data_IF_009227318108
#
_entry.id   IF_009227318108
#
_cell.length_a   1.000
_cell.length_b   1.000
_cell.length_c   1.000
_cell.angle_alpha   90.00
_cell.angle_beta   90.00
_cell.angle_gamma   90.00
#
_symmetry.space_group_name_H-M   'P 1'
#
loop_
_entity.id
_entity.type
_entity.pdbx_description
1 polymer ?
#
# COMPACT_ATOMS: atom_id res chain seq x y z
N UNK A 1 -4.75 9.85 12.45
CA UNK A 1 -3.72 11.38 11.64
C UNK A 1 -2.36 10.23 11.88
N UNK A 2 -1.86 10.37 12.61
CA UNK A 2 -0.50 9.87 13.50
C UNK A 2 0.39 8.70 12.63
N UNK A 3 -0.82 7.90 11.94
CA UNK A 3 -0.58 6.58 11.38
C UNK A 3 -0.28 7.18 9.30
N UNK A 4 -1.30 8.28 9.44
CA UNK A 4 -0.68 8.77 7.56
C UNK A 4 0.42 9.60 7.88
N UNK A 5 0.63 10.46 9.20
CA UNK A 5 1.52 11.47 9.24
C UNK A 5 2.85 10.43 8.87
N UNK A 6 3.34 9.69 9.76
CA UNK A 6 4.19 8.60 9.83
C UNK A 6 4.29 8.09 8.01
N UNK A 7 3.34 7.32 8.19
CA UNK A 7 3.29 6.62 6.63
C UNK A 7 4.20 7.49 5.91
N UNK A 8 4.08 9.20 5.58
CA UNK A 8 4.27 10.12 4.37
C UNK A 8 5.76 10.55 5.37
N UNK A 9 6.51 9.62 6.53
CA UNK A 9 7.60 10.17 6.78
C UNK A 9 8.48 8.43 6.64
N UNK A 10 8.20 7.39 6.20
CA UNK A 10 8.94 6.44 6.08
C UNK A 10 8.73 6.48 4.29
N UNK A 11 7.86 6.99 3.52
CA UNK A 11 7.96 7.45 2.59
C UNK A 11 9.41 8.08 2.17
N UNK A 12 9.20 9.68 2.72
CA UNK A 12 10.41 10.52 2.37
C UNK A 12 11.94 9.68 2.42
N UNK A 13 11.41 9.06 3.85
CA UNK A 13 12.89 8.05 4.24
C UNK A 13 13.44 6.98 3.07
N UNK A 14 12.12 6.31 2.63
CA UNK A 14 12.31 5.31 1.52
C UNK A 14 12.97 5.60 0.12
N UNK A 15 12.85 7.28 0.16
CA UNK A 15 12.96 8.10 -1.24
C UNK A 15 14.19 8.33 -1.29
N UNK A 16 14.89 9.03 0.44
CA UNK A 16 16.32 9.47 0.57
C UNK A 16 17.10 8.39 0.30
N UNK A 17 16.62 7.09 1.13
CA UNK A 17 17.48 5.89 0.87
C UNK A 17 17.67 5.40 -0.64
N UNK A 18 16.95 4.89 -1.65
CA UNK A 18 16.50 4.94 -2.83
C UNK A 18 17.88 5.84 -3.68
N UNK A 19 17.57 7.02 -3.57
CA UNK A 19 18.69 8.18 -4.26
C UNK A 19 20.06 7.82 -3.86
N UNK A 20 20.29 7.61 -2.05
CA UNK A 20 21.20 7.42 -1.42
C UNK A 20 22.45 6.23 -2.21
N UNK A 21 21.14 5.01 -2.21
CA UNK A 21 21.59 3.80 -2.71
C UNK A 21 21.62 3.32 -4.64
N UNK A 22 21.55 4.95 -5.10
CA UNK A 22 21.31 5.17 -6.93
C UNK A 22 20.39 3.97 -7.24
N UNK A 23 19.11 3.94 -6.57
CA UNK A 23 17.91 2.90 -6.75
C UNK A 23 16.76 3.66 -7.51
N UNK A 24 17.09 3.28 -8.84
CA UNK A 24 16.09 4.34 -9.84
C UNK A 24 14.71 3.73 -9.58
N UNK A 25 13.73 4.01 -8.63
CA UNK A 25 12.47 3.24 -8.05
C UNK A 25 11.34 4.07 -9.21
N UNK A 26 11.82 5.36 -9.61
CA UNK A 26 10.71 6.17 -10.74
C UNK A 26 10.97 5.18 -11.27
N UNK A 27 11.13 4.48 -11.87
CA UNK A 27 11.45 3.28 -13.36
C UNK A 27 9.99 2.97 -13.19
N UNK A 28 9.46 2.30 -11.80
CA UNK A 28 8.84 1.69 -11.90
C UNK A 28 7.39 2.42 -12.20
N UNK A 29 7.25 3.61 -12.44
CA UNK A 29 6.24 4.60 -12.24
C UNK A 29 6.24 5.43 -13.43
N UNK A 30 4.80 5.33 -14.51
CA UNK A 30 4.83 5.72 -16.02
C UNK A 30 5.55 6.77 -16.18
N UNK A 31 6.09 7.04 -17.34
CA UNK A 31 7.04 8.15 -18.24
C UNK A 31 6.49 9.47 -17.76
N UNK A 32 4.68 9.28 -17.82
CA UNK A 32 4.02 10.22 -17.81
C UNK A 32 4.14 10.86 -15.96
N UNK A 33 3.68 10.05 -15.16
CA UNK A 33 3.70 10.44 -13.87
C UNK A 33 5.27 10.88 -13.28
N UNK A 34 6.32 10.42 -13.61
CA UNK A 34 7.61 10.45 -12.76
C UNK A 34 7.83 11.75 -12.74
N UNK A 35 7.30 12.72 -13.84
CA UNK A 35 7.52 14.16 -13.02
C UNK A 35 6.48 14.81 -12.13
N UNK A 36 5.63 14.51 -11.46
CA UNK A 36 5.11 14.86 -10.41
C UNK A 36 5.88 13.93 -9.17
N UNK A 37 6.90 12.95 -9.18
CA UNK A 37 7.68 12.14 -8.43
C UNK A 37 8.28 13.48 -7.26
N UNK A 38 7.99 13.48 -6.07
CA UNK A 38 8.69 14.64 -4.91
C UNK A 38 9.80 14.23 -4.76
N UNK A 39 11.23 14.87 -4.20
CA UNK A 39 11.90 14.85 -3.83
C UNK A 39 11.68 14.75 -2.51
N UNK A 40 12.58 13.63 -1.79
CA UNK A 40 12.67 13.55 -0.32
C UNK A 40 12.60 14.64 0.57
N UNK A 41 13.05 15.42 0.44
CA UNK A 41 13.46 16.69 1.10
C UNK A 41 11.60 17.53 1.10
N UNK A 42 11.27 17.67 -0.06
CA UNK A 42 10.01 18.05 -0.51
C UNK A 42 8.84 16.36 0.42
N UNK A 43 8.92 15.81 0.33
CA UNK A 43 8.12 14.79 1.24
C UNK A 43 8.48 14.76 2.69
N UNK A 44 9.75 15.53 2.85
CA UNK A 44 10.10 15.64 4.33
C UNK A 44 9.30 16.83 4.65
N UNK A 45 9.60 18.01 4.29
CA UNK A 45 8.56 19.56 4.27
C UNK A 45 7.14 18.85 4.24
N UNK A 46 6.48 18.50 3.56
CA UNK A 46 5.20 17.75 3.93
C UNK A 46 4.61 17.20 5.26
N UNK A 47 5.44 16.19 5.22
CA UNK A 47 5.60 15.37 6.55
C UNK A 47 5.58 16.42 8.29
N UNK A 48 6.12 17.48 8.06
CA UNK A 48 6.42 18.44 9.11
C UNK A 48 5.67 19.10 9.06
N UNK A 49 4.82 19.84 7.98
CA UNK A 49 3.62 20.20 8.12
C UNK A 49 2.57 19.71 8.66
N UNK A 50 2.16 18.61 8.37
CA UNK A 50 0.81 17.40 8.71
C UNK A 50 1.59 17.21 10.39
N UNK A 51 2.78 16.61 10.55
CA UNK A 51 2.95 16.49 12.10
C UNK A 51 3.05 18.05 12.82
N UNK A 52 3.48 19.33 12.50
CA UNK A 52 2.90 20.22 13.06
C UNK A 52 1.35 20.76 13.05
N UNK A 53 0.38 20.29 12.17
CA UNK A 53 -0.86 20.71 12.19
C UNK A 53 -1.60 19.72 13.62
N UNK A 54 -0.65 18.49 13.32
CA UNK A 54 -1.67 17.16 14.07
C UNK A 54 -1.08 17.57 15.37
N UNK A 55 0.22 17.98 15.88
CA UNK A 55 0.29 18.19 17.64
C UNK A 55 -0.16 19.74 17.40
N UNK A 56 -0.45 20.27 16.76
CA UNK A 56 -0.77 21.95 17.27
C UNK A 56 -2.29 21.21 17.58
N UNK A 57 -3.15 20.84 16.32
CA UNK A 57 -4.56 20.91 16.69
C UNK A 57 -4.66 19.70 18.00
N UNK A 58 -4.03 18.71 18.30
CA UNK A 58 -3.94 17.47 19.75
C UNK A 58 -3.34 18.65 20.82
N UNK A 59 -2.41 19.79 20.68
CA UNK A 59 -2.53 20.73 22.01
C UNK A 59 -3.53 21.95 22.27
N UNK A 60 -4.07 22.39 21.14
CA UNK A 60 -5.31 22.83 21.13
C UNK A 60 -6.53 22.04 21.73
N UNK A 61 -6.99 20.74 21.65
CA UNK A 61 -7.93 19.60 22.24
C UNK A 61 -7.54 19.53 23.78
N UNK A 62 -6.30 19.41 24.11
CA UNK A 62 -6.07 18.97 25.02
C UNK A 62 -5.95 20.43 26.29
N UNK A 63 -5.88 21.67 25.91
CA UNK A 63 -5.81 23.07 26.43
C UNK A 63 -6.73 23.74 26.85
N UNK A 64 -8.27 23.53 25.48
CA UNK A 64 -9.35 23.81 25.75
C UNK A 64 -9.97 22.96 26.57
N UNK A 65 -9.39 21.62 26.56
CA UNK A 65 -10.14 20.48 27.53
C UNK A 65 -9.99 21.08 28.51
N UNK A 66 -8.39 21.27 29.19
CA UNK A 66 -8.20 21.49 30.38
C UNK A 66 -8.65 22.97 31.08
N UNK A 67 -8.99 23.38 30.25
CA UNK A 67 -10.11 24.77 31.00
C UNK A 67 -11.75 24.70 31.03
N UNK A 68 -12.00 23.67 30.36
CA UNK A 68 -13.34 23.34 30.43
C UNK A 68 -14.12 23.98 29.35
N UNK A 69 -13.88 24.31 28.52
CA UNK A 69 -14.05 24.43 26.55
C UNK A 69 -14.55 23.33 25.94
N UNK A 70 -15.00 22.38 25.95
CA UNK A 70 -15.37 21.08 25.69
C UNK A 70 -16.21 21.31 24.12
N UNK A 71 -16.87 22.19 23.96
CA UNK A 71 -17.45 22.23 22.62
C UNK A 71 -16.27 22.49 21.96
N UNK A 72 -15.41 23.56 22.08
CA UNK A 72 -14.30 24.46 21.32
C UNK A 72 -13.40 23.21 21.25
N UNK A 73 -12.93 22.32 22.16
CA UNK A 73 -12.60 21.43 21.91
C UNK A 73 -12.46 20.00 20.91
N UNK A 74 -13.97 20.17 20.89
CA UNK A 74 -14.12 18.86 19.74
C UNK A 74 -14.29 19.71 18.69
N UNK A 75 -13.99 20.71 17.75
CA UNK A 75 -13.61 21.15 16.54
C UNK A 75 -12.09 20.95 16.45
N UNK A 76 -11.01 20.70 17.43
CA UNK A 76 -10.05 21.03 17.09
C UNK A 76 -9.59 19.22 16.31
N UNK A 77 -10.28 17.96 16.23
CA UNK A 77 -10.13 17.38 15.13
C UNK A 77 -10.22 17.32 13.89
N UNK A 78 -11.62 18.45 14.06
CA UNK A 78 -11.95 18.21 12.89
C UNK A 78 -11.32 19.28 11.60
N UNK A 79 -10.78 20.65 12.20
CA UNK A 79 -9.61 21.31 12.17
C UNK A 79 -8.10 20.58 11.65
N UNK A 80 -7.90 19.67 12.50
CA UNK A 80 -6.28 18.58 11.89
C UNK A 80 -7.10 18.27 10.52
N UNK A 81 -8.26 17.10 10.54
CA UNK A 81 -8.69 16.65 9.32
C UNK A 81 -8.83 17.50 8.24
N UNK A 82 -9.37 18.66 8.42
CA UNK A 82 -9.59 19.74 6.99
C UNK A 82 -7.96 20.30 6.74
N UNK A 83 -7.13 20.82 7.34
CA UNK A 83 -5.94 21.45 7.32
C UNK A 83 -5.23 20.45 6.55
N UNK A 84 -5.22 19.09 6.89
CA UNK A 84 -4.60 17.57 6.16
C UNK A 84 -5.49 17.75 5.11
N UNK A 85 -6.48 17.68 4.53
CA UNK A 85 -6.97 17.37 3.27
C UNK A 85 -6.59 18.81 2.16
N UNK A 86 -6.38 19.90 2.88
CA UNK A 86 -6.28 21.07 2.51
C UNK A 86 -4.19 21.40 2.33
N UNK A 87 -3.61 20.35 2.48
CA UNK A 87 -1.91 20.23 2.50
C UNK A 87 -1.81 19.04 1.51
N UNK A 88 -3.14 17.90 1.53
CA UNK A 88 -2.95 16.99 0.82
C UNK A 88 -2.99 17.04 -0.97
N UNK A 89 -4.73 17.06 -1.06
CA UNK A 89 -5.38 17.19 -2.08
C UNK A 89 -5.83 18.64 -2.49
N UNK A 90 -5.68 19.99 -2.30
CA UNK A 90 -6.52 20.99 -2.31
C UNK A 90 -5.51 21.89 -3.39
N UNK A 91 -6.38 22.69 -4.35
CA UNK A 91 -5.79 23.05 -5.61
C UNK A 91 -5.22 24.34 -5.41
N UNK A 92 -4.44 24.49 -4.26
CA UNK A 92 -3.54 25.56 -3.73
C UNK A 92 -2.55 26.03 -3.95
N UNK A 93 -1.71 26.92 -4.29
CA UNK A 93 -0.02 27.00 -4.87
C UNK A 93 0.32 26.99 -3.32
N UNK A 94 0.41 25.59 -2.88
CA UNK A 94 1.22 25.18 -1.43
C UNK A 94 1.93 24.14 -1.64
N UNK A 95 3.12 24.03 -1.59
CA UNK A 95 3.69 22.56 -0.78
C UNK A 95 3.41 21.59 -2.04
N UNK A 96 3.91 21.89 -3.60
CA UNK A 96 3.99 21.39 -4.98
C UNK A 96 2.46 21.32 -5.26
N UNK A 97 1.94 22.10 -6.22
CA UNK A 97 0.42 21.94 -6.08
C UNK A 97 0.41 20.63 -7.04
N UNK A 98 1.33 20.98 -8.31
CA UNK A 98 0.89 19.75 -9.32
C UNK A 98 1.22 18.36 -8.90
N UNK A 99 2.11 17.90 -7.75
CA UNK A 99 2.25 16.58 -7.44
C UNK A 99 1.54 15.85 -5.83
N UNK A 100 0.81 17.16 -5.09
CA UNK A 100 -0.46 16.50 -4.45
C UNK A 100 -1.73 16.49 -5.75
N UNK A 101 -1.81 17.11 -6.40
CA UNK A 101 -3.29 16.88 -7.23
C UNK A 101 -2.77 15.64 -7.83
N UNK A 102 -1.64 15.13 -8.39
CA UNK A 102 -1.35 13.97 -9.02
C UNK A 102 -1.66 12.68 -8.07
N UNK A 103 -1.27 13.26 -6.53
CA UNK A 103 -1.93 11.99 -5.40
C UNK A 103 -3.43 12.20 -5.34
N UNK A 104 -4.17 13.45 -5.62
CA UNK A 104 -4.92 13.45 -5.34
C UNK A 104 -5.92 12.65 -6.61
N UNK A 105 -5.55 12.49 -7.76
CA UNK A 105 -6.04 12.05 -9.16
C UNK A 105 -5.50 10.26 -8.59
N UNK A 106 -4.49 10.03 -8.30
CA UNK A 106 -4.25 8.81 -7.66
C UNK A 106 -5.32 8.34 -6.64
N UNK A 107 -5.95 8.89 -5.67
CA UNK A 107 -6.28 8.68 -4.42
C UNK A 107 -7.83 8.39 -5.18
N UNK A 108 -8.49 9.45 -5.76
CA UNK A 108 -9.49 8.97 -6.93
C UNK A 108 -10.04 7.59 -7.99
N UNK A 109 -8.48 7.79 -8.46
CA UNK A 109 -8.49 6.15 -9.31
C UNK A 109 -8.41 5.03 -8.49
N UNK A 110 -8.04 4.82 -6.96
CA UNK A 110 -7.77 4.02 -6.32
C UNK A 110 -9.60 3.45 -5.60
N UNK A 111 -10.02 5.17 -5.26
CA UNK A 111 -11.54 4.54 -4.72
C UNK A 111 -12.20 4.53 -5.58
N UNK A 112 -12.00 4.85 -7.20
CA UNK A 112 -12.84 3.84 -8.20
C UNK A 112 -12.08 3.54 -9.10
N UNK A 113 -12.14 2.34 -8.51
CA UNK A 113 -11.11 1.14 -9.80
C UNK A 113 -12.47 0.73 -10.75
N UNK A 114 -12.06 1.75 -11.70
CA UNK A 114 -12.74 1.47 -13.38
C UNK A 114 -11.82 1.63 -14.29
N UNK A 115 -10.81 2.04 -14.35
CA UNK A 115 -9.87 2.25 -15.40
C UNK A 115 -8.76 0.94 -15.15
N UNK A 116 -7.64 1.01 -15.89
CA UNK A 116 -6.37 -0.06 -15.68
C UNK A 116 -5.45 0.66 -14.92
N UNK A 117 -5.20 -0.46 -13.76
CA UNK A 117 -4.72 -0.19 -12.96
C UNK A 117 -3.60 0.04 -13.05
N UNK A 118 -3.03 1.62 -12.55
CA UNK A 118 -1.22 1.82 -13.12
C UNK A 118 -0.14 0.84 -11.13
N UNK A 119 1.21 1.09 -11.57
CA UNK A 119 1.38 1.28 -10.24
C UNK A 119 1.43 2.24 -9.54
N UNK A 120 1.50 3.28 -9.39
CA UNK A 120 1.16 4.42 -8.69
C UNK A 120 -0.40 4.00 -8.13
N UNK A 121 -1.48 3.62 -8.63
CA UNK A 121 -2.59 3.11 -8.09
C UNK A 121 -2.50 1.89 -7.51
N UNK A 122 -1.82 0.72 -8.08
CA UNK A 122 -1.32 -0.38 -7.05
C UNK A 122 -0.79 -0.33 -5.18
N UNK A 123 0.17 0.87 -5.55
CA UNK A 123 1.43 1.37 -4.34
C UNK A 123 0.09 1.52 -3.46
N UNK A 124 0.02 2.92 -4.38
CA UNK A 124 -1.24 3.67 -2.76
C UNK A 124 -2.32 2.64 -2.40
N UNK A 125 -2.73 1.98 -3.23
CA UNK A 125 -3.86 1.14 -2.52
C UNK A 125 -3.84 -0.01 -1.67
N UNK A 126 -2.26 -0.41 -2.36
CA UNK A 126 -1.77 -1.71 -1.24
C UNK A 126 -1.12 -1.40 0.31
N UNK A 127 -0.90 0.46 0.37
CA UNK A 127 -0.42 1.02 1.29
C UNK A 127 -1.44 1.61 2.13
N UNK A 128 -2.81 1.68 1.76
CA UNK A 128 -3.94 2.19 2.17
C UNK A 128 -4.64 0.78 3.07
N UNK A 129 -3.89 -0.46 2.72
CA UNK A 129 -4.69 -1.64 3.13
C UNK A 129 -3.94 -1.47 4.64
N UNK A 130 -2.73 -0.88 4.94
CA UNK A 130 -1.72 -1.49 6.55
C UNK A 130 -2.58 0.47 6.76
N UNK A 131 -3.71 0.91 6.28
CA UNK A 131 -3.75 2.36 7.11
C UNK A 131 -5.69 2.00 7.28
N UNK A 132 -6.23 0.78 7.39
CA UNK A 132 -7.49 0.49 7.29
C UNK A 132 -8.02 0.83 8.91
N UNK A 133 -7.29 0.23 10.09
CA UNK A 133 -7.79 1.10 11.55
C UNK A 133 -8.21 2.32 10.96
N UNK A 134 -7.17 3.50 10.39
CA UNK A 134 -7.03 4.33 10.45
C UNK A 134 -8.44 4.83 9.48
N UNK A 135 -8.37 4.79 8.25
CA UNK A 135 -9.78 4.37 8.28
C UNK A 135 -11.04 4.51 8.67
N UNK A 136 -11.23 3.41 9.75
CA UNK A 136 -12.00 3.30 10.78
C UNK A 136 -12.22 4.44 11.65
N UNK A 137 -11.29 4.79 12.28
CA UNK A 137 -10.94 6.15 13.23
C UNK A 137 -11.07 7.62 12.28
N UNK A 138 -11.09 7.78 10.87
CA UNK A 138 -11.58 8.66 10.64
C UNK A 138 -12.89 8.85 9.74
N UNK A 139 -13.35 7.73 9.71
CA UNK A 139 -14.68 7.34 9.49
C UNK A 139 -16.05 7.77 10.72
N UNK A 140 -15.43 6.94 11.55
CA UNK A 140 -15.71 7.47 13.25
C UNK A 140 -15.81 8.69 13.53
N UNK A 141 -14.42 9.61 13.30
CA UNK A 141 -14.73 10.92 14.06
C UNK A 141 -15.31 11.85 13.09
N UNK A 142 -15.35 11.52 11.84
CA UNK A 142 -16.63 11.81 11.02
C UNK A 142 -17.91 12.23 10.99
N UNK A 143 -17.91 11.12 10.78
CA UNK A 143 -19.32 11.02 11.75
C UNK A 143 -20.07 10.79 12.87
N UNK A 144 -18.83 10.99 13.66
CA UNK A 144 -19.65 11.97 15.01
C UNK A 144 -19.74 12.62 14.98
N UNK A 145 -18.76 13.08 14.27
CA UNK A 145 -19.10 15.30 14.40
C UNK A 145 -20.23 15.69 13.41
N UNK A 146 -20.63 15.01 12.15
CA UNK A 146 -21.91 14.92 11.69
C UNK A 146 -23.15 15.02 12.27
N UNK A 147 -22.90 13.84 13.08
CA UNK A 147 -24.45 14.06 14.08
C UNK A 147 -24.72 14.44 15.11
N UNK A 148 -23.55 15.27 15.08
CA UNK A 148 -23.35 16.23 16.46
C UNK A 148 -24.35 15.31 17.82
N UNK A 149 -25.00 16.05 19.16
CA UNK A 149 -25.55 15.68 20.16
C UNK A 149 -26.54 14.83 19.72
N UNK A 150 -27.50 14.57 18.65
CA UNK A 150 -28.23 13.70 18.31
C UNK A 150 -27.49 12.34 18.13
N UNK A 151 -26.46 11.88 17.73
CA UNK A 151 -25.42 10.58 18.35
C UNK A 151 -25.74 10.29 19.86
N UNK A 152 -25.68 11.47 20.44
CA UNK A 152 -25.39 11.20 21.85
C UNK A 152 -26.67 10.74 22.87
N UNK A 153 -28.30 11.52 21.66
CA UNK A 153 -29.34 11.22 21.96
C UNK A 153 -29.70 10.22 21.49
N UNK A 154 -29.46 9.34 20.82
CA UNK A 154 -29.42 7.85 20.17
C UNK A 154 -28.86 6.90 20.85
N UNK A 155 -28.21 7.27 21.26
CA UNK A 155 -27.06 6.17 22.66
C UNK A 155 -27.53 6.09 23.80
N UNK A 156 -28.15 7.48 24.25
CA UNK A 156 -28.59 7.36 25.33
C UNK A 156 -30.16 6.92 25.53
N UNK A 157 -30.93 6.95 24.37
CA UNK A 157 -32.22 6.34 24.01
C UNK A 157 -32.14 4.95 24.14
N UNK A 158 -30.95 4.08 23.68
CA UNK A 158 -30.29 3.04 23.50
C UNK A 158 -30.55 2.48 24.87
N UNK A 159 -29.53 3.47 25.85
CA UNK A 159 -29.39 2.94 27.33
C UNK A 159 -31.19 2.90 28.40
N UNK A 160 -31.74 3.66 28.14
CA UNK A 160 -33.18 3.60 28.73
C UNK A 160 -33.72 2.59 27.88
N UNK A 161 -33.85 1.28 28.43
CA UNK A 161 -35.26 0.29 29.05
C UNK A 161 -35.49 -0.51 27.97
N UNK A 162 -34.94 -0.62 27.25
CA UNK A 162 -34.87 -2.68 26.31
C UNK A 162 -34.17 -3.04 26.06
N UNK A 163 -33.84 -4.26 26.43
CA UNK A 163 -33.19 -5.13 26.16
C UNK A 163 -31.81 -4.97 25.85
N UNK A 164 -31.27 -6.06 26.10
CA UNK A 164 -29.01 -5.71 25.79
C UNK A 164 -29.37 -5.62 24.18
N UNK A 165 -28.53 -4.39 24.01
CA UNK A 165 -27.45 -4.48 22.58
C UNK A 165 -28.43 -3.25 21.72
N UNK A 166 -27.87 -2.37 21.81
CA UNK A 166 -28.14 -1.23 20.47
C UNK A 166 -26.53 -1.50 20.22
N UNK A 167 -26.37 -1.99 18.62
CA UNK A 167 -25.10 -2.35 18.33
C UNK A 167 -25.03 -0.66 18.14
N UNK A 168 -23.47 -0.43 18.51
CA UNK A 168 -23.12 0.97 17.91
C UNK A 168 -23.72 1.07 17.17
N UNK A 169 -24.45 2.17 16.43
CA UNK A 169 -24.89 3.00 15.41
C UNK A 169 -23.69 2.98 14.00
N UNK A 170 -22.92 3.26 14.90
CA UNK A 170 -21.38 3.63 13.89
C UNK A 170 -20.49 2.52 13.40
N UNK A 171 -20.84 1.51 14.16
CA UNK A 171 -20.52 -0.06 13.94
C UNK A 171 -20.56 -0.32 12.48
N UNK A 172 -21.48 -0.43 11.91
CA UNK A 172 -21.66 -0.69 10.40
C UNK A 172 -20.98 0.12 9.36
N UNK A 173 -20.92 1.78 9.77
CA UNK A 173 -19.34 2.20 8.53
C UNK A 173 -18.42 2.54 9.48
N UNK A 174 -18.36 2.26 10.59
CA UNK A 174 -16.92 1.91 10.66
C UNK A 174 -16.34 0.86 10.18
N UNK A 175 -17.19 -0.57 10.39
CA UNK A 175 -16.22 -1.65 9.55
C UNK A 175 -16.45 -1.29 8.35
N UNK A 176 -17.45 -0.94 7.15
CA UNK A 176 -17.24 -0.35 6.08
C UNK A 176 -15.87 0.09 5.48
N UNK A 177 -15.83 1.48 6.79
CA UNK A 177 -14.30 1.62 5.98
C UNK A 177 -13.04 1.24 6.76
N UNK A 178 -13.59 0.43 7.49
CA UNK A 178 -12.06 -0.74 7.62
C UNK A 178 -11.96 -1.76 6.51
N UNK A 179 -13.00 -2.10 5.96
CA UNK A 179 -12.87 -3.06 4.74
C UNK A 179 -12.54 -2.64 3.42
N UNK A 180 -12.55 -1.29 3.52
CA UNK A 180 -13.09 -0.50 2.03
C UNK A 180 -11.38 -0.71 1.09
N UNK A 181 -10.27 -0.63 2.08
CA UNK A 181 -9.08 -0.76 1.37
C UNK A 181 -8.86 -1.97 0.65
N UNK A 182 -9.03 -3.14 1.88
CA UNK A 182 -9.02 -4.41 1.22
C UNK A 182 -9.90 -5.11 -0.13
N UNK A 183 -11.39 -4.18 -0.40
CA UNK A 183 -12.41 -4.32 -1.43
C UNK A 183 -11.53 -3.57 -2.33
N UNK A 184 -11.18 -2.59 -2.47
CA UNK A 184 -10.31 -1.40 -3.23
C UNK A 184 -9.09 -2.41 -3.95
N UNK A 185 -8.63 -2.98 -3.54
CA UNK A 185 -7.38 -4.34 -3.73
C UNK A 185 -7.78 -5.14 -4.45
N UNK A 186 -8.79 -6.02 -3.73
CA UNK A 186 -9.82 -6.98 -4.51
C UNK A 186 -10.08 -6.71 -5.77
N UNK A 187 -11.23 -5.73 -5.70
CA UNK A 187 -11.45 -5.14 -7.20
C UNK A 187 -10.29 -4.81 -8.12
N UNK A 188 -9.39 -4.18 -7.97
CA UNK A 188 -8.04 -3.86 -8.72
C UNK A 188 -7.55 -5.04 -9.32
N UNK A 189 -7.30 -6.34 -8.37
CA UNK A 189 -6.73 -7.88 -8.55
C UNK A 189 -7.76 -8.53 -9.67
N UNK A 190 -9.04 -8.44 -9.94
CA UNK A 190 -9.98 -8.72 -10.63
C UNK A 190 -9.51 -7.80 -12.12
N UNK A 191 -10.04 -6.44 -11.88
CA UNK A 191 -9.49 -5.84 -13.20
C UNK A 191 -8.30 -6.26 -13.89
N UNK A 192 -6.91 -6.33 -13.04
CA UNK A 192 -5.57 -6.80 -13.67
C UNK A 192 -6.28 -7.90 -14.53
N UNK A 193 -6.70 -8.92 -13.87
CA UNK A 193 -6.98 -10.59 -14.23
C UNK A 193 -7.32 -10.34 -15.45
N UNK A 194 -8.85 -9.60 -15.59
CA UNK A 194 -9.47 -9.54 -17.04
C UNK A 194 -8.83 -8.53 -18.19
N UNK A 195 -7.74 -7.74 -17.83
CA UNK A 195 -6.89 -7.04 -18.91
C UNK A 195 -6.03 -7.72 -19.17
N UNK A 196 -4.90 -8.49 -18.28
CA UNK A 196 -4.33 -9.52 -18.89
C UNK A 196 -4.27 -10.91 -18.86
N UNK A 197 -5.07 -11.22 -18.28
CA UNK A 197 -5.14 -12.76 -18.16
C UNK A 197 -4.57 -13.20 -17.55
N UNK A 198 -4.25 -12.45 -16.68
CA UNK A 198 -3.05 -13.29 -15.28
C UNK A 198 -4.11 -13.79 -14.15
N UNK A 199 -3.52 -15.64 -14.65
CA UNK A 199 -4.27 -15.83 -13.58
C UNK A 199 -3.73 -15.65 -11.69
N UNK A 200 -2.62 -14.90 -11.48
CA UNK A 200 -1.95 -14.82 -10.48
C UNK A 200 -2.82 -13.83 -9.67
N UNK A 201 -3.38 -12.99 -10.33
CA UNK A 201 -4.11 -12.41 -9.72
C UNK A 201 -5.48 -12.32 -9.46
N UNK A 202 -6.32 -13.45 -9.75
CA UNK A 202 -7.52 -14.56 -8.89
C UNK A 202 -6.85 -14.90 -7.72
N UNK A 203 -5.19 -15.12 -7.39
CA UNK A 203 -5.04 -15.93 -6.07
C UNK A 203 -4.88 -14.40 -4.95
N UNK A 204 -4.30 -13.38 -6.04
CA UNK A 204 -4.25 -12.15 -5.14
C UNK A 204 -5.46 -11.40 -4.98
N UNK A 205 -6.54 -11.65 -5.35
CA UNK A 205 -7.90 -11.19 -5.13
C UNK A 205 -8.53 -11.73 -4.04
N UNK A 206 -8.14 -13.20 -3.68
CA UNK A 206 -8.39 -14.52 -3.20
C UNK A 206 -8.05 -14.00 -1.85
N UNK A 207 -6.43 -13.53 -1.77
CA UNK A 207 -5.52 -13.49 -0.50
C UNK A 207 -6.63 -12.06 0.36
N UNK A 208 -6.94 -10.99 -0.72
CA UNK A 208 -7.33 -9.81 0.18
C UNK A 208 -8.58 -9.98 0.09
N UNK A 209 -9.30 -11.34 -0.10
CA UNK A 209 -11.06 -11.69 0.42
C UNK A 209 -10.77 -12.34 1.49
N UNK A 210 -9.43 -12.90 1.98
CA UNK A 210 -9.50 -13.58 3.27
C UNK A 210 -9.61 -12.13 4.55
N UNK A 211 -9.03 -11.04 4.04
CA UNK A 211 -9.54 -10.10 5.43
C UNK A 211 -10.98 -9.79 5.46
N UNK A 212 -12.23 -9.82 4.96
CA UNK A 212 -12.87 -9.79 4.87
C UNK A 212 -13.48 -10.47 6.25
N UNK A 213 -14.00 -11.83 6.30
CA UNK A 213 -14.17 -12.44 7.78
C UNK A 213 -13.27 -12.59 9.18
N UNK A 214 -12.33 -12.02 8.82
CA UNK A 214 -10.82 -11.54 9.82
C UNK A 214 -11.35 -10.18 10.42
N UNK A 215 -11.91 -9.61 9.72
CA UNK A 215 -12.47 -7.92 10.09
C UNK A 215 -13.51 -8.13 10.39
N UNK A 216 -14.67 -8.84 9.85
CA UNK A 216 -16.34 -8.45 10.68
C UNK A 216 -16.15 -9.57 11.81
N UNK A 217 -15.23 -11.14 11.84
CA UNK A 217 -15.56 -11.64 13.04
C UNK A 217 -14.90 -10.81 14.26
N UNK A 218 -13.70 -9.98 13.55
CA UNK A 218 -12.90 -9.15 14.63
C UNK A 218 -13.99 -8.03 15.57
N UNK A 219 -14.93 -7.47 14.28
CA UNK A 219 -16.24 -6.28 15.01
C UNK A 219 -16.99 -7.09 15.88
N UNK A 220 -17.63 -8.59 15.51
CA UNK A 220 -18.42 -8.83 16.41
C UNK A 220 -17.74 -9.37 17.77
N UNK A 221 -16.88 -10.24 17.54
CA UNK A 221 -16.06 -10.11 18.64
C UNK A 221 -15.41 -9.47 19.88
N UNK A 222 -15.07 -7.97 19.42
CA UNK A 222 -15.29 -7.03 20.19
C UNK A 222 -16.34 -6.26 21.15
N UNK A 223 -17.97 -6.62 20.09
CA UNK A 223 -19.03 -6.19 20.63
C UNK A 223 -19.50 -7.34 21.66
N UNK A 224 -19.14 -8.46 21.72
CA UNK A 224 -18.90 -9.40 22.60
C UNK A 224 -18.16 -9.26 24.28
N UNK A 225 -16.73 -8.84 23.96
CA UNK A 225 -15.73 -8.80 24.35
C UNK A 225 -16.17 -7.54 25.66
N UNK A 226 -16.80 -6.00 24.87
CA UNK A 226 -16.97 -5.09 25.67
C UNK A 226 -18.28 -5.45 26.38
N UNK A 227 -19.28 -6.23 26.32
CA UNK A 227 -20.41 -6.51 26.66
C UNK A 227 -19.99 -7.60 28.20
N UNK A 228 -18.83 -8.10 28.11
CA UNK A 228 -18.20 -9.36 29.06
C UNK A 228 -18.73 -10.54 28.95
N UNK A 229 -19.38 -10.74 27.50
CA UNK A 229 -20.02 -11.55 27.17
C UNK A 229 -19.41 -12.70 26.68
N UNK A 230 -19.54 -14.09 26.18
CA UNK A 230 -18.46 -15.17 25.58
C UNK A 230 -18.73 -14.96 24.02
N UNK A 231 -17.79 -15.03 23.42
CA UNK A 231 -17.82 -14.71 22.16
C UNK A 231 -17.83 -16.26 21.15
N UNK A 232 -19.23 -16.60 20.68
CA UNK A 232 -19.52 -17.85 20.53
C UNK A 232 -18.86 -18.69 19.16
N UNK A 233 -18.22 -17.78 18.29
CA UNK A 233 -17.39 -17.91 17.04
C UNK A 233 -16.09 -17.54 17.26
N UNK A 234 -15.62 -17.92 18.42
CA UNK A 234 -14.18 -17.57 18.93
C UNK A 234 -13.27 -18.59 17.60
N UNK A 235 -13.29 -19.96 17.51
CA UNK A 235 -12.66 -20.31 16.48
C UNK A 235 -12.67 -20.49 14.94
N UNK A 236 -13.74 -19.79 14.64
CA UNK A 236 -13.84 -19.47 13.12
C UNK A 236 -13.22 -17.34 13.25
N UNK A 237 -13.20 -17.02 13.98
CA UNK A 237 -12.78 -15.83 14.36
C UNK A 237 -10.17 -16.05 14.60
N UNK A 238 -10.48 -16.93 15.21
CA UNK A 238 -9.15 -17.55 15.17
C UNK A 238 -8.53 -17.49 14.07
N UNK A 239 -9.47 -18.86 13.03
CA UNK A 239 -8.61 -19.37 11.54
C UNK A 239 -8.86 -18.56 10.71
N UNK A 240 -10.14 -17.67 10.85
CA UNK A 240 -10.08 -16.84 9.69
C UNK A 240 -8.53 -15.60 9.38
N UNK A 241 -8.29 -15.50 11.20
CA UNK A 241 -7.26 -13.96 11.40
C UNK A 241 -6.09 -15.04 11.10
N UNK A 242 -5.51 -16.43 11.36
CA UNK A 242 -4.60 -17.60 10.92
C UNK A 242 -4.55 -17.14 9.26
N UNK A 243 -5.54 -17.36 8.50
CA UNK A 243 -6.02 -17.59 7.19
C UNK A 243 -5.31 -16.93 6.28
N UNK A 244 -5.34 -15.49 6.91
CA UNK A 244 -5.66 -14.07 6.47
C UNK A 244 -4.06 -14.27 6.64
N UNK A 245 -3.87 -13.94 7.87
CA UNK A 245 -2.46 -13.93 7.91
C UNK A 245 -0.93 -14.54 7.35
N UNK A 246 -1.62 -15.60 7.02
CA UNK A 246 -0.36 -17.04 6.82
C UNK A 246 -0.60 -16.98 5.02
N UNK A 247 -1.83 -16.68 4.40
CA UNK A 247 -1.94 -16.37 3.32
C UNK A 247 -1.29 -15.15 2.79
N UNK A 248 -0.96 -13.79 3.64
CA UNK A 248 -0.58 -12.85 3.24
C UNK A 248 0.60 -12.80 3.29
N UNK A 249 1.54 -13.41 4.27
CA UNK A 249 2.84 -13.67 4.57
C UNK A 249 3.43 -14.52 3.14
N UNK A 250 2.86 -15.73 2.91
CA UNK A 250 3.03 -16.71 1.95
C UNK A 250 3.49 -15.91 0.77
N UNK A 251 2.03 -14.64 0.62
CA UNK A 251 2.19 -13.80 -0.82
C UNK A 251 3.24 -12.84 -0.67
N UNK A 252 3.69 -12.68 0.03
CA UNK A 252 4.98 -11.58 0.64
C UNK A 252 6.05 -11.91 -0.23
N UNK A 253 6.38 -13.20 0.58
CA UNK A 253 7.24 -14.07 -0.03
C UNK A 253 7.81 -14.10 -0.98
N UNK A 254 6.71 -15.19 -1.83
CA UNK A 254 6.56 -16.00 -2.78
C UNK A 254 6.20 -14.78 -4.21
N UNK A 255 5.43 -14.54 -3.96
CA UNK A 255 4.86 -13.27 -4.66
C UNK A 255 5.70 -11.65 -5.18
N UNK A 256 5.40 -10.97 -3.83
CA UNK A 256 5.79 -9.87 -4.10
C UNK A 256 7.48 -9.97 -4.02
N UNK A 257 7.95 -10.22 -3.29
CA UNK A 257 9.21 -10.59 -3.15
C UNK A 257 9.89 -11.63 -3.94
N UNK A 258 9.21 -12.41 -4.96
CA UNK A 258 10.04 -12.94 -5.89
C UNK A 258 11.05 -13.79 -5.23
N UNK A 259 10.94 -14.28 -3.88
CA UNK A 259 11.75 -15.45 -3.35
C UNK A 259 11.23 -16.90 -2.41
N UNK A 260 11.33 -17.71 -4.01
CA UNK A 260 10.53 -19.09 -3.87
C UNK A 260 11.41 -20.00 -2.71
N UNK A 261 9.86 -20.39 -2.47
CA UNK A 261 10.48 -20.84 -0.85
C UNK A 261 9.79 -22.65 -0.87
N UNK A 262 8.72 -22.79 -1.85
CA UNK A 262 8.38 -24.02 -2.44
C UNK A 262 8.81 -24.24 -3.79
N UNK A 263 9.42 -23.55 -4.85
CA UNK A 263 9.64 -23.99 -5.90
C UNK A 263 11.35 -23.75 -6.24
N UNK A 264 11.82 -24.41 -5.20
CA UNK A 264 13.66 -24.64 -5.37
C UNK A 264 14.01 -25.43 -5.58
N UNK A 265 14.53 -26.09 -6.60
CA UNK A 265 15.41 -27.24 -7.13
C UNK A 265 17.12 -26.75 -6.34
N UNK A 266 17.06 -27.71 -5.86
CA UNK A 266 18.26 -27.61 -4.73
C UNK A 266 18.73 -26.61 -3.66
N UNK A 267 17.43 -25.84 -3.21
CA UNK A 267 18.06 -25.13 -1.91
C UNK A 267 18.51 -25.47 -1.08
N UNK A 268 19.32 -24.91 -0.35
CA UNK A 268 19.90 -24.55 1.28
C UNK A 268 18.99 -25.32 2.45
N UNK A 269 19.20 -26.39 3.20
CA UNK A 269 18.39 -26.24 4.01
C UNK A 269 19.01 -26.33 5.41
N UNK A 270 18.33 -25.24 6.32
CA UNK A 270 18.75 -25.20 7.75
C UNK A 270 18.06 -25.64 8.82
N UNK A 271 19.17 -26.10 9.44
CA UNK A 271 18.41 -27.20 10.87
C UNK A 271 17.65 -28.67 9.83
N UNK A 272 17.85 -29.32 8.97
CA UNK A 272 17.88 -30.35 8.30
C UNK A 272 15.87 -30.32 7.55
N UNK A 273 15.29 -29.64 7.95
CA UNK A 273 13.75 -29.30 7.90
C UNK A 273 13.66 -27.73 7.20
N UNK A 274 13.98 -26.72 7.48
CA UNK A 274 13.97 -25.91 6.76
C UNK A 274 14.57 -24.75 6.01
N UNK A 275 14.14 -24.61 4.98
CA UNK A 275 14.40 -24.06 3.11
C UNK A 275 14.26 -23.21 3.58
N UNK A 276 15.66 -22.23 3.34
CA UNK A 276 15.74 -21.06 3.59
C UNK A 276 15.06 -19.94 2.28
N UNK A 277 14.87 -19.14 1.74
CA UNK A 277 14.14 -18.42 0.99
C UNK A 277 15.38 -18.11 -0.15
N UNK A 278 15.06 -18.60 -1.14
CA UNK A 278 16.04 -18.58 -2.43
C UNK A 278 15.83 -17.02 -3.26
N UNK A 279 16.92 -16.59 -2.47
CA UNK A 279 17.86 -15.22 -3.09
C UNK A 279 17.98 -15.77 -4.60
N UNK A 280 17.23 -14.57 -5.42
CA UNK A 280 17.81 -14.48 -6.33
C UNK A 280 19.21 -13.37 -6.33
N UNK A 281 20.38 -14.18 -7.55
CA UNK A 281 22.26 -13.56 -7.23
C UNK A 281 22.33 -11.95 -8.08
N UNK A 282 20.99 -11.25 -8.35
CA UNK A 282 20.72 -9.80 -8.42
C UNK A 282 20.72 -9.17 -7.30
N UNK A 283 20.69 -9.87 -5.99
CA UNK A 283 19.78 -8.61 -5.22
C UNK A 283 20.34 -7.80 -4.55
N UNK A 284 19.38 -6.85 -4.34
CA UNK A 284 19.80 -5.38 -4.16
C UNK A 284 20.47 -4.88 -2.46
N UNK A 285 20.27 -6.03 -1.76
CA UNK A 285 20.42 -5.32 -0.86
C UNK A 285 20.85 -6.90 0.46
N UNK A 286 21.63 -7.15 1.54
CA UNK A 286 22.47 -7.65 2.34
C UNK A 286 21.38 -9.06 1.99
N UNK A 287 22.10 -10.21 2.53
CA UNK A 287 20.92 -11.35 2.65
C UNK A 287 20.32 -11.65 3.96
N UNK A 288 21.50 -10.36 5.24
CA UNK A 288 20.49 -10.84 6.70
C UNK A 288 19.52 -9.62 6.43
N UNK A 289 19.68 -8.71 5.66
CA UNK A 289 18.25 -7.48 5.90
C UNK A 289 16.93 -8.41 5.00
N UNK A 290 17.36 -9.35 3.99
CA UNK A 290 15.76 -9.93 3.52
C UNK A 290 15.30 -11.42 5.19
N UNK A 291 16.57 -11.55 5.84
CA UNK A 291 16.27 -12.73 6.48
C UNK A 291 15.76 -11.67 7.51
N UNK A 292 16.11 -10.72 8.16
CA UNK A 292 15.63 -9.65 9.02
C UNK A 292 13.88 -9.18 8.85
N UNK A 293 13.63 -9.05 7.46
CA UNK A 293 12.26 -8.19 6.69
C UNK A 293 11.37 -9.63 7.03
N UNK A 294 11.93 -11.18 6.60
CA UNK A 294 11.18 -11.94 6.46
C UNK A 294 10.59 -12.23 7.99
N UNK A 295 11.07 -12.35 9.05
CA UNK A 295 10.92 -12.57 10.13
C UNK A 295 10.34 -11.57 10.80
N UNK A 296 10.75 -10.11 10.45
CA UNK A 296 9.89 -9.08 11.42
C UNK A 296 8.33 -9.13 10.34
N UNK A 297 8.59 -9.34 9.30
CA UNK A 297 7.09 -9.40 8.81
C UNK A 297 5.81 -10.80 9.02
N UNK A 298 6.85 -11.32 9.38
CA UNK A 298 5.84 -12.74 9.95
C UNK A 298 5.69 -12.22 11.56
N UNK A 299 6.04 -11.47 12.71
CA UNK A 299 5.59 -11.08 14.03
C UNK A 299 4.84 -9.87 13.49
N UNK A 300 5.08 -9.33 12.45
CA UNK A 300 4.22 -7.87 12.48
C UNK A 300 2.83 -8.36 12.47
N UNK A 301 2.71 -9.35 11.32
CA UNK A 301 1.41 -10.23 10.98
C UNK A 301 0.78 -11.04 12.18
N UNK A 302 1.48 -10.93 13.16
CA UNK A 302 0.87 -11.42 14.15
C UNK A 302 0.49 -10.76 15.34
N UNK A 303 0.68 -9.52 14.80
CA UNK A 303 0.42 -8.38 15.90
C UNK A 303 -1.41 -8.33 16.56
N UNK A 304 -1.89 -8.84 16.04
CA UNK A 304 -3.45 -9.49 16.11
C UNK A 304 -3.37 -10.08 17.72
N UNK A 305 -2.45 -11.14 17.95
CA UNK A 305 -2.57 -11.94 18.57
C UNK A 305 -2.27 -11.07 19.76
N UNK A 306 -1.89 -9.73 19.93
CA UNK A 306 -2.07 -8.79 21.19
C UNK A 306 -3.67 -9.02 22.21
N UNK A 307 -4.54 -8.95 21.20
CA UNK A 307 -5.99 -9.69 21.35
C UNK A 307 -6.38 -11.19 22.46
N UNK A 308 -5.66 -11.87 22.25
CA UNK A 308 -4.93 -13.16 22.85
C UNK A 308 -4.62 -12.73 24.43
N UNK A 309 -4.31 -11.45 24.74
CA UNK A 309 -3.11 -11.19 25.91
C UNK A 309 -4.02 -10.40 26.88
N UNK A 310 -4.74 -10.76 27.57
CA UNK A 310 -5.53 -10.21 28.19
C UNK A 310 -6.31 -8.98 28.13
N UNK A 311 -6.52 -7.98 28.52
CA UNK A 311 -7.38 -6.53 28.22
C UNK A 311 -6.33 -5.37 27.44
N UNK A 312 -5.21 -5.43 26.72
CA UNK A 312 -4.68 -4.61 26.55
C UNK A 312 -5.31 -3.60 25.17
N UNK A 313 -5.88 -4.13 24.58
CA UNK A 313 -7.07 -3.47 23.56
C UNK A 313 -7.78 -2.37 24.13
N UNK A 314 -7.75 -2.01 25.55
CA UNK A 314 -8.00 -0.90 26.26
C UNK A 314 -7.18 0.32 26.19
N UNK A 315 -6.23 -0.19 26.39
CA UNK A 315 -5.20 1.19 25.87
C UNK A 315 -4.67 1.34 24.48
N UNK A 316 -4.87 3.13 24.34
CA UNK A 316 -4.91 3.79 23.37
C UNK A 316 -3.85 3.41 22.87
N UNK A 317 -2.70 3.46 23.63
CA UNK A 317 -1.25 3.54 23.36
C UNK A 317 -1.02 2.00 22.54
N UNK A 318 -1.71 1.22 22.93
CA UNK A 318 -0.95 -0.53 22.44
C UNK A 318 -1.55 -0.55 21.10
N UNK A 319 -2.83 0.34 21.11
CA UNK A 319 -3.63 0.61 19.27
C UNK A 319 -2.89 1.41 18.32
N UNK A 320 -2.31 2.35 18.83
CA UNK A 320 -1.74 3.78 18.28
C UNK A 320 0.12 2.65 18.04
N UNK A 321 0.74 1.80 19.05
CA UNK A 321 1.95 1.44 18.34
C UNK A 321 1.38 0.43 17.29
N UNK A 322 0.43 -0.50 17.36
CA UNK A 322 0.03 -1.79 16.39
C UNK A 322 -0.19 -0.72 15.08
N UNK A 323 -0.65 -0.05 15.11
CA UNK A 323 -1.18 0.65 13.76
C UNK A 323 0.50 0.89 12.99
N UNK A 324 0.92 1.89 14.34
CA UNK A 324 2.64 2.51 13.64
C UNK A 324 3.40 0.96 13.01
N UNK A 325 3.27 0.48 14.03
CA UNK A 325 3.86 -1.16 13.17
C UNK A 325 3.33 -2.00 12.20
N UNK A 326 2.20 -1.64 11.63
CA UNK A 326 1.50 -2.18 10.32
C UNK A 326 2.14 -1.20 9.20
N UNK A 327 2.04 0.25 9.91
CA UNK A 327 2.53 0.85 8.58
C UNK A 327 3.95 0.47 8.64
N UNK A 328 4.69 0.76 9.60
CA UNK A 328 6.16 0.64 9.19
C UNK A 328 6.56 -0.94 8.40
N UNK A 329 5.84 -2.10 8.60
CA UNK A 329 5.63 -3.54 7.56
C UNK A 329 5.61 -3.22 6.54
N UNK A 330 4.89 -2.15 5.66
CA UNK A 330 4.50 -2.20 4.92
C UNK A 330 5.17 -1.41 3.92
N UNK A 331 6.21 -0.12 4.89
CA UNK A 331 7.36 0.32 4.16
C UNK A 331 8.84 -0.47 4.08
N UNK A 332 8.54 -1.52 4.68
CA UNK A 332 9.66 -2.76 4.41
C UNK A 332 9.44 -3.32 3.40
N UNK A 333 7.93 -3.63 3.30
CA UNK A 333 7.89 -3.90 1.98
C UNK A 333 7.95 -3.84 0.11
N UNK A 334 7.58 -1.95 0.44
CA UNK A 334 8.12 -1.35 -0.78
C UNK A 334 9.79 -1.43 -1.05
N UNK A 335 10.72 -1.47 -0.09
CA UNK A 335 12.34 -1.83 -0.59
C UNK A 335 12.29 -3.04 -1.69
N UNK A 336 11.42 -4.20 -1.05
CA UNK A 336 11.39 -5.45 -2.10
C UNK A 336 10.99 -5.26 -2.89
N UNK A 337 9.56 -4.69 -3.22
CA UNK A 337 8.37 -4.60 -3.59
C UNK A 337 8.98 -3.55 -5.44
N UNK A 338 9.84 -2.87 -5.06
CA UNK A 338 10.88 -1.74 -5.86
C UNK A 338 11.83 -2.93 -6.73
N UNK A 339 12.21 -2.81 -6.27
CA UNK A 339 13.30 -3.90 -6.09
C UNK A 339 12.73 -5.25 -7.67
N UNK A 340 12.04 -5.89 -6.82
CA UNK A 340 11.16 -6.66 -7.68
C UNK A 340 10.53 -6.24 -9.15
N UNK A 341 10.21 -4.97 -8.74
CA UNK A 341 9.78 -4.30 -10.16
C UNK A 341 10.43 -3.92 -11.37
N UNK A 342 12.00 -3.48 -10.80
CA UNK A 342 12.71 -3.38 -11.17
C UNK A 342 13.63 -4.27 -11.97
N UNK A 343 13.63 -5.48 -11.08
CA UNK A 343 13.91 -6.47 -11.92
C UNK A 343 12.90 -6.98 -12.94
N UNK A 344 11.80 -7.16 -13.32
CA UNK A 344 11.36 -7.31 -13.74
C UNK A 344 10.86 -6.50 -15.47
N UNK A 345 11.16 -5.02 -15.13
CA UNK A 345 11.44 -3.99 -15.93
C UNK A 345 12.94 -4.65 -16.96
N UNK A 346 13.76 -4.95 -16.13
CA UNK A 346 14.66 -5.54 -16.82
C UNK A 346 15.08 -6.56 -17.71
N UNK A 347 14.62 -7.79 -16.96
CA UNK A 347 13.92 -8.73 -17.70
C UNK A 347 12.97 -8.65 -18.96
N UNK A 348 12.41 -7.36 -18.82
CA UNK A 348 11.25 -6.94 -20.39
C UNK A 348 12.01 -6.09 -21.43
N UNK A 349 13.00 -5.65 -20.81
CA UNK A 349 13.96 -5.18 -21.91
C UNK A 349 15.20 -6.02 -22.49
N UNK A 350 15.22 -6.82 -21.71
CA UNK A 350 16.31 -7.85 -22.31
C UNK A 350 15.77 -8.64 -23.41
N UNK A 351 13.99 -9.19 -22.89
CA UNK A 351 13.99 -9.85 -23.84
C UNK A 351 13.01 -8.82 -25.27
N UNK A 352 12.52 -7.82 -25.08
CA UNK A 352 12.18 -6.85 -25.96
C UNK A 352 13.58 -6.35 -27.23
N UNK A 353 14.94 -6.62 -26.83
CA UNK A 353 16.25 -6.56 -27.53
C UNK A 353 16.43 -7.35 -27.73
N UNK A 354 16.40 -8.82 -27.67
CA UNK A 354 16.56 -10.35 -28.16
C UNK A 354 16.38 -10.37 -29.65
N UNK A 355 14.97 -10.13 -29.97
CA UNK A 355 14.51 -10.38 -31.25
C UNK A 355 15.21 -9.36 -32.07
N UNK A 356 15.69 -8.11 -32.06
CA UNK A 356 16.36 -7.13 -33.10
C UNK A 356 17.82 -7.41 -33.18
N UNK A 357 18.33 -8.35 -32.38
CA UNK A 357 19.84 -8.83 -32.56
C UNK A 357 19.96 -10.02 -33.43
N UNK A 358 18.71 -10.75 -33.36
CA UNK A 358 18.08 -12.03 -33.79
C UNK A 358 18.01 -11.81 -35.00
N UNK A 359 17.05 -10.98 -35.39
CA UNK A 359 16.85 -10.78 -36.95
C UNK A 359 17.87 -9.19 -37.46
N UNK A 360 18.61 -8.79 -36.94
CA UNK A 360 19.47 -8.12 -37.52
C UNK A 360 20.80 -8.87 -38.25
N UNK A 361 21.03 -10.48 -37.35
CA UNK A 361 21.72 -11.34 -38.11
C UNK A 361 21.80 -12.12 -39.28
N UNK A 362 20.06 -11.93 -39.47
CA UNK A 362 20.07 -12.89 -40.74
C UNK A 362 19.67 -12.37 -41.97
N UNK A 363 19.75 -10.90 -42.23
CA UNK A 363 20.15 -10.35 -43.64
C UNK A 363 21.31 -10.04 -44.01
N UNK A 364 22.53 -10.62 -44.44
CA UNK A 364 23.53 -10.54 -44.92
C UNK A 364 24.70 -12.02 -45.11
N UNK A 365 24.31 -13.03 -45.63
CA UNK A 365 25.28 -14.19 -45.94
C UNK A 365 24.65 -14.54 -47.17
N UNK A 366 24.74 -14.99 -48.26
CA UNK A 366 24.07 -15.44 -49.25
C UNK A 366 24.38 -15.21 -50.93
N UNK A 367 25.23 -15.23 -51.90
CA UNK A 367 25.09 -15.33 -53.04
C UNK A 367 25.98 -14.09 -53.82
N UNK A 368 26.85 -13.87 -54.01
CA UNK A 368 27.42 -12.81 -55.11
C UNK A 368 27.56 -13.81 -56.66
N UNK A 369 27.08 -13.05 -57.58
CA UNK A 369 27.76 -13.06 -58.99
C UNK A 369 26.92 -11.72 -59.92
N UNK A 370 27.93 -11.35 -60.46
CA UNK A 370 27.97 -10.49 -61.84
C UNK A 370 27.43 -9.09 -62.08
N UNK A 371 28.66 -8.50 -62.96
CA UNK A 371 28.23 -7.63 -64.13
C UNK A 371 28.07 -6.17 -63.84
N UNK A 372 29.05 -5.49 -63.77
CA UNK A 372 29.32 -3.70 -64.67
C UNK A 372 28.16 -2.92 -64.53
N UNK A 373 29.29 -1.76 -64.07
CA UNK A 373 27.95 -0.38 -64.64
C UNK A 373 28.86 0.47 -64.30
N UNK A 374 29.30 1.99 -64.87
CA UNK A 374 29.42 2.92 -64.30
C UNK A 374 28.47 4.17 -63.88
N UNK A 375 29.07 4.72 -62.57
CA UNK A 375 28.48 6.35 -63.04
C UNK A 375 28.01 6.93 -62.08
N UNK A 376 28.31 7.73 -60.89
CA UNK A 376 27.29 9.06 -60.75
C UNK A 376 27.33 9.68 -58.93
N UNK A 377 28.05 10.68 -58.75
CA UNK A 377 27.94 11.38 -57.44
C UNK A 377 26.20 11.51 -57.14
N UNK A 378 26.68 11.77 -55.17
CA UNK A 378 25.77 12.23 -54.63
C UNK A 378 25.06 11.51 -52.95
N UNK A 379 25.81 12.52 -52.30
CA UNK A 379 25.65 12.58 -50.53
C UNK A 379 24.12 13.47 -50.74
N UNK A 380 23.65 13.00 -49.61
CA UNK A 380 24.06 13.11 -47.70
C UNK A 380 23.65 11.99 -46.92
N UNK A 381 24.19 12.60 -45.36
CA UNK A 381 24.14 11.74 -44.78
C UNK A 381 22.48 11.41 -43.86
N UNK A 382 22.68 10.33 -42.82
CA UNK A 382 21.78 9.89 -42.56
C UNK A 382 21.96 10.16 -40.82
N UNK A 383 21.61 10.94 -40.62
CA UNK A 383 21.08 11.45 -38.56
C UNK A 383 20.92 10.05 -38.21
N UNK A 384 21.03 9.50 -37.46
CA UNK A 384 20.32 8.32 -36.72
C UNK A 384 19.75 9.42 -35.47
N UNK A 385 18.24 9.43 -35.86
CA UNK A 385 17.15 9.61 -34.97
C UNK A 385 16.63 8.65 -34.21
N UNK A 386 17.41 8.61 -32.93
CA UNK A 386 16.67 7.42 -31.60
C UNK A 386 14.94 8.04 -32.05
N UNK A 387 13.97 6.58 -31.85
CA UNK A 387 12.64 6.75 -32.03
C UNK A 387 12.00 7.01 -30.55
N UNK A 388 11.01 7.84 -30.25
CA UNK A 388 10.65 8.70 -28.98
C UNK A 388 10.32 7.20 -28.12
N UNK A 389 10.55 6.94 -26.74
CA UNK A 389 9.77 6.35 -26.45
C UNK A 389 8.19 6.12 -26.43
N UNK A 390 7.48 4.75 -26.83
CA UNK A 390 6.09 4.43 -26.59
C UNK A 390 5.59 4.87 -25.43
N UNK A 391 4.41 5.95 -25.45
CA UNK A 391 3.94 6.25 -24.51
C UNK A 391 2.87 5.20 -24.23
N UNK A 392 2.64 3.81 -23.70
CA UNK A 392 2.41 3.15 -23.15
C UNK A 392 2.67 2.87 -21.63
N UNK A 393 1.09 3.35 -20.76
CA UNK A 393 1.44 3.23 -19.15
C UNK A 393 1.82 1.81 -18.95
N UNK A 394 2.76 1.99 -17.83
CA UNK A 394 3.22 0.47 -17.43
C UNK A 394 2.25 0.12 -16.38
N UNK A 395 1.70 -0.83 -17.10
CA UNK A 395 0.73 -1.77 -17.00
C UNK A 395 0.66 -2.43 -16.23
N UNK A 396 0.67 -2.96 -14.41
CA UNK A 396 1.24 -3.66 -13.32
C UNK A 396 0.69 -5.44 -14.16
N UNK A 397 1.63 -5.65 -14.98
CA UNK A 397 2.19 -7.07 -15.42
C UNK A 397 2.79 -7.90 -14.53
N UNK A 398 1.95 -8.49 -13.59
CA UNK A 398 2.79 -9.26 -12.81
C UNK A 398 2.81 -10.73 -12.91
N UNK A 399 3.25 -11.03 -14.25
CA UNK A 399 3.90 -12.74 -14.81
C UNK A 399 4.76 -13.34 -13.61
#
# INVERSE_FOLDING_TARGET
>A
MVPIVFALWLWAYNVQRFHALSIEYDLCFSAKDRKYLLSSGELYRIALWLTAVCLSCAAGFASLGAVGLYNLADYMPLLMYFLAALFLVAPVNVLDMPSRLFFGETLQRVLVPVQEVTWADFLLADIATSLSKSSADLCKAALTLLAGPALHSLVDAGAAGAAPRVVDPLAAPVLFAMCLPYAIRFVQCLIVNRTTGNRAQLLNALKYATAFPALVLTAIEHEYHVSGLVYPMYDWWLGAMFLNSLYSYYWDLEMDWDMPWLAQPGGQTVLGFLKLPGLKSDSMFRKSWYVWAALSNLLLRHTWAHRLVGKLEKHATVLLVMALLEVFRRYQWTYIRVETELRKIRIRASHGHLPQLLTGQRAGDGAGSGGAGHGGLGAPGVSGTVPPPTDHPIVVTQD
#
